data_IF_232841544534
#
_entry.id   IF_232841544534
#
_cell.length_a   1.000
_cell.length_b   1.000
_cell.length_c   1.000
_cell.angle_alpha   90.00
_cell.angle_beta   90.00
_cell.angle_gamma   90.00
#
_symmetry.space_group_name_H-M   'P 1'
#
loop_
_entity.id
_entity.type
_entity.pdbx_description
1 polymer ?
#
# COMPACT_ATOMS: atom_id res chain seq x y z
N UNK A 1 -40.66 -44.01 -32.59
CA UNK A 1 -39.84 -42.90 -32.12
C UNK A 1 -39.32 -42.70 -30.86
N UNK A 2 -37.96 -42.93 -30.44
CA UNK A 2 -37.33 -42.67 -29.30
C UNK A 2 -37.07 -41.41 -29.22
N UNK A 3 -37.45 -40.31 -28.59
CA UNK A 3 -37.04 -38.92 -28.51
C UNK A 3 -35.97 -38.87 -27.20
N UNK A 4 -34.57 -38.85 -27.76
CA UNK A 4 -33.71 -38.70 -26.26
C UNK A 4 -33.85 -37.17 -26.05
N UNK A 5 -33.94 -37.29 -24.59
CA UNK A 5 -33.80 -35.78 -23.68
C UNK A 5 -32.51 -36.14 -23.56
N UNK A 6 -31.96 -34.57 -24.63
CA UNK A 6 -30.60 -33.85 -23.75
C UNK A 6 -30.66 -33.33 -22.60
N UNK A 7 -29.94 -34.25 -21.44
CA UNK A 7 -29.35 -33.76 -20.41
C UNK A 7 -28.54 -32.27 -20.78
N UNK A 8 -29.10 -31.32 -20.73
CA UNK A 8 -28.31 -29.61 -20.19
C UNK A 8 -27.31 -29.94 -19.42
N UNK A 9 -26.42 -30.01 -19.27
CA UNK A 9 -25.28 -30.46 -17.78
C UNK A 9 -25.27 -28.76 -17.85
N UNK A 10 -26.30 -28.15 -16.58
CA UNK A 10 -25.73 -26.83 -15.88
C UNK A 10 -24.02 -26.56 -15.46
N UNK A 11 -23.30 -25.92 -16.89
CA UNK A 11 -21.87 -25.81 -16.40
C UNK A 11 -22.16 -24.80 -15.15
N UNK A 12 -21.86 -24.80 -14.19
CA UNK A 12 -21.79 -24.15 -12.84
C UNK A 12 -20.45 -23.52 -13.55
N UNK A 13 -21.12 -21.92 -13.62
CA UNK A 13 -19.96 -21.08 -13.51
C UNK A 13 -18.53 -20.73 -12.12
N UNK A 14 -17.92 -21.85 -12.49
CA UNK A 14 -16.84 -21.01 -11.21
C UNK A 14 -16.10 -19.70 -11.23
N UNK A 15 -16.94 -18.74 -10.53
CA UNK A 15 -16.71 -17.43 -10.64
C UNK A 15 -15.18 -17.83 -9.47
N UNK A 16 -13.92 -17.68 -10.32
CA UNK A 16 -12.79 -17.21 -9.75
C UNK A 16 -12.85 -16.69 -8.08
N UNK A 17 -12.25 -16.95 -7.11
CA UNK A 17 -12.14 -15.54 -6.20
C UNK A 17 -11.64 -14.40 -6.43
N UNK A 18 -12.11 -13.56 -6.59
CA UNK A 18 -11.55 -12.22 -6.77
C UNK A 18 -10.45 -11.80 -5.55
N UNK A 19 -9.17 -11.78 -5.75
CA UNK A 19 -7.56 -11.36 -5.73
C UNK A 19 -8.59 -10.66 -4.50
N UNK A 20 -8.32 -10.54 -3.23
CA UNK A 20 -8.22 -9.13 -2.05
C UNK A 20 -7.52 -8.19 -2.28
N UNK A 21 -7.58 -7.00 -2.72
CA UNK A 21 -7.03 -5.74 -3.16
C UNK A 21 -6.13 -5.49 -1.30
N UNK A 22 -4.26 -6.01 -1.44
CA UNK A 22 -3.58 -6.11 -0.36
C UNK A 22 -3.98 -4.29 0.36
N UNK A 23 -4.13 -4.48 1.86
CA UNK A 23 -3.79 -3.32 2.37
C UNK A 23 -2.58 -2.91 2.27
N UNK A 24 -2.28 -1.73 1.56
CA UNK A 24 -1.14 -1.03 1.52
C UNK A 24 -0.43 -1.10 3.12
N UNK A 25 0.79 -1.23 3.36
CA UNK A 25 1.73 -1.03 4.63
C UNK A 25 2.03 0.63 4.51
N UNK A 26 2.54 0.68 5.66
CA UNK A 26 3.29 2.02 5.70
C UNK A 26 4.71 2.57 5.10
N UNK A 27 4.67 1.45 4.65
CA UNK A 27 6.18 1.59 3.46
C UNK A 27 5.71 1.96 2.27
N UNK A 28 4.76 1.08 1.76
CA UNK A 28 3.94 1.68 0.33
C UNK A 28 3.43 2.70 0.40
N UNK A 29 2.40 3.30 1.51
CA UNK A 29 2.01 4.63 1.30
C UNK A 29 3.63 5.79 1.07
N UNK A 30 4.23 5.50 1.95
CA UNK A 30 5.52 6.32 2.58
C UNK A 30 6.20 6.73 0.82
N UNK A 31 5.94 5.52 0.45
CA UNK A 31 6.92 5.36 -0.99
C UNK A 31 6.29 6.06 -2.16
N UNK A 32 4.82 6.07 -1.98
CA UNK A 32 3.33 6.35 -3.05
C UNK A 32 3.29 7.71 -2.58
N UNK A 33 3.36 8.70 -1.35
CA UNK A 33 3.82 10.36 -0.69
C UNK A 33 4.66 10.68 -1.44
N UNK A 34 5.89 10.03 -1.13
CA UNK A 34 7.14 10.33 -1.58
C UNK A 34 7.20 10.51 -3.08
N UNK A 35 7.00 9.46 -4.10
CA UNK A 35 7.06 9.34 -5.74
C UNK A 35 5.88 10.79 -6.07
N UNK A 36 4.62 10.83 -5.36
CA UNK A 36 4.07 12.17 -5.71
C UNK A 36 4.63 13.48 -5.53
N UNK A 37 5.14 13.12 -4.22
CA UNK A 37 5.75 14.43 -3.95
C UNK A 37 7.19 14.96 -4.80
N UNK A 38 7.14 16.03 -5.40
CA UNK A 38 8.64 16.00 -6.70
C UNK A 38 9.90 17.06 -4.93
N UNK A 39 9.87 17.05 -3.73
CA UNK A 39 10.18 17.79 -3.24
C UNK A 39 10.45 16.51 -1.84
N UNK A 40 11.61 16.65 -1.18
CA UNK A 40 11.94 15.87 -0.05
C UNK A 40 11.04 16.51 1.12
N UNK A 41 10.10 15.26 1.70
CA UNK A 41 9.11 15.45 2.43
C UNK A 41 9.47 14.87 4.21
N UNK A 42 8.78 16.48 5.19
CA UNK A 42 9.24 15.99 6.32
C UNK A 42 8.88 14.42 7.02
N UNK A 43 9.25 13.57 7.86
CA UNK A 43 8.48 12.20 8.18
C UNK A 43 7.19 12.46 9.07
N UNK A 44 6.52 13.74 9.78
CA UNK A 44 6.04 14.39 10.23
C UNK A 44 4.52 14.15 9.44
N UNK A 45 5.03 14.90 7.84
CA UNK A 45 4.22 15.40 6.84
C UNK A 45 3.88 13.69 6.29
N UNK A 46 4.88 13.15 6.23
CA UNK A 46 4.27 11.72 5.62
C UNK A 46 3.32 11.39 6.59
N UNK A 47 3.54 11.24 7.53
CA UNK A 47 2.42 10.93 8.77
C UNK A 47 1.14 11.27 8.48
N UNK A 48 1.18 12.53 8.74
CA UNK A 48 0.06 13.37 8.42
C UNK A 48 -1.31 13.11 6.55
N UNK A 49 0.18 13.15 6.11
CA UNK A 49 -0.78 12.26 4.78
C UNK A 49 -1.17 10.69 4.91
N UNK A 50 -0.45 10.06 5.36
CA UNK A 50 -1.13 8.66 5.47
C UNK A 50 -1.88 8.66 6.31
N UNK A 51 -2.30 9.20 7.54
CA UNK A 51 -3.32 9.37 8.52
C UNK A 51 -4.95 10.04 7.62
N UNK A 52 -4.49 10.78 6.71
CA UNK A 52 -5.52 11.50 5.20
C UNK A 52 -6.36 10.21 4.86
N UNK A 53 -5.18 9.29 4.70
CA UNK A 53 -5.40 8.75 3.46
C UNK A 53 -6.86 7.09 4.13
N UNK A 54 -7.05 7.12 5.54
CA UNK A 54 -7.34 6.34 6.15
C UNK A 54 -6.50 5.10 6.82
N UNK A 55 -5.40 5.44 6.78
CA UNK A 55 -4.69 4.46 7.32
C UNK A 55 -4.95 4.52 8.77
N UNK A 56 -4.83 3.61 9.53
CA UNK A 56 -5.51 2.91 11.08
C UNK A 56 -3.60 2.91 11.46
N UNK A 57 -3.13 3.30 12.79
CA UNK A 57 -2.02 3.33 12.99
C UNK A 57 -2.10 2.40 14.30
N UNK A 58 -1.65 1.72 14.23
CA UNK A 58 -2.01 0.33 15.88
C UNK A 58 -0.92 1.10 17.22
N UNK A 59 -0.10 1.87 16.79
CA UNK A 59 0.93 2.11 17.76
C UNK A 59 0.01 3.65 18.38
N UNK A 60 0.04 4.28 20.06
CA UNK A 60 -0.25 5.82 20.41
C UNK A 60 0.59 6.65 19.16
N UNK A 61 1.72 6.40 19.05
CA UNK A 61 2.43 7.82 18.30
C UNK A 61 2.83 7.01 17.06
N UNK A 62 2.20 7.77 16.31
CA UNK A 62 2.61 7.30 14.03
C UNK A 62 3.47 8.05 13.95
N UNK A 63 3.70 9.22 14.11
CA UNK A 63 4.55 8.96 13.71
C UNK A 63 6.07 8.44 13.96
N UNK A 64 6.53 8.11 15.24
CA UNK A 64 7.63 7.11 15.54
C UNK A 64 7.71 5.65 14.56
N UNK A 65 6.50 5.24 14.42
CA UNK A 65 6.18 4.04 13.34
C UNK A 65 6.53 4.40 11.86
N UNK A 66 6.46 5.84 11.71
CA UNK A 66 6.71 6.08 9.82
C UNK A 66 8.39 6.33 9.93
N UNK A 67 8.87 7.16 11.10
CA UNK A 67 10.17 7.43 11.07
C UNK A 67 11.02 5.87 11.46
N UNK A 68 10.57 4.97 12.37
CA UNK A 68 11.40 3.71 12.34
C UNK A 68 11.22 2.52 10.55
N UNK A 69 9.95 3.11 10.27
CA UNK A 69 9.93 2.56 8.60
C UNK A 69 10.76 2.88 7.79
N UNK A 70 11.04 4.28 7.73
CA UNK A 70 11.93 4.97 6.75
C UNK A 70 13.33 4.65 7.07
N UNK A 71 13.65 5.01 8.61
CA UNK A 71 15.30 4.14 9.04
C UNK A 71 15.65 3.07 8.36
N UNK A 72 14.45 2.11 8.72
CA UNK A 72 14.84 0.42 8.33
C UNK A 72 15.03 0.25 7.11
N UNK A 73 14.48 0.72 5.94
CA UNK A 73 14.85 0.85 4.64
C UNK A 73 15.95 1.83 3.29
N UNK A 74 17.19 1.98 3.85
CA UNK A 74 18.05 3.19 3.81
C UNK A 74 18.29 2.76 2.20
N UNK A 75 17.96 1.82 1.90
CA UNK A 75 18.14 1.23 0.60
C UNK A 75 16.74 1.84 -0.81
N UNK A 76 15.98 2.43 0.19
CA UNK A 76 14.80 3.32 -0.63
C UNK A 76 14.38 4.31 -0.89
N UNK A 77 14.95 4.91 0.55
CA UNK A 77 14.53 6.45 1.36
C UNK A 77 16.36 6.93 1.71
N UNK A 78 16.33 8.21 1.42
CA UNK A 78 17.66 8.75 0.99
C UNK A 78 17.22 10.44 2.26
N UNK A 79 18.15 10.15 3.15
CA UNK A 79 17.75 11.39 4.22
C UNK A 79 18.47 12.67 3.42
N UNK A 80 17.56 13.51 3.36
CA UNK A 80 18.29 15.02 2.58
C UNK A 80 18.23 16.28 3.91
N UNK A 81 17.54 15.99 4.75
CA UNK A 81 17.90 17.01 6.05
C UNK A 81 17.59 16.55 7.24
N UNK A 82 17.50 16.99 8.19
CA UNK A 82 17.16 16.60 9.29
C UNK A 82 15.67 15.92 9.42
N UNK A 83 15.24 14.79 9.70
CA UNK A 83 13.92 14.32 9.81
C UNK A 83 13.02 14.20 7.81
N UNK A 84 13.86 14.87 7.29
CA UNK A 84 13.18 15.15 5.78
C UNK A 84 13.90 14.19 4.68
N UNK A 85 12.91 13.05 3.66
CA UNK A 85 13.31 12.39 3.41
C UNK A 85 12.68 12.11 1.48
N UNK A 86 13.83 11.86 0.51
CA UNK A 86 13.03 11.57 -0.59
C UNK A 86 13.33 10.04 -0.95
N UNK A 87 12.99 9.94 -2.21
CA UNK A 87 13.51 8.16 -3.05
C UNK A 87 14.67 8.64 -3.28
N UNK A 88 15.37 7.25 -2.92
CA UNK A 88 16.46 6.70 -3.58
C UNK A 88 16.10 6.27 -5.16
N UNK A 89 16.40 7.75 -5.91
CA UNK A 89 16.36 6.90 -7.40
C UNK A 89 17.35 6.12 -8.03
N UNK A 90 17.46 5.08 -8.22
CA UNK A 90 18.51 3.95 -8.99
C UNK A 90 19.07 4.99 -9.53
#
# INVERSE_FOLDING_TARGET
MKRKKKKIKRIKKRTTPKKKKKKLSIREHTIDILKRSKNPVHYREITKRIKQRGYRFHRKDPERSVYITINRYPKIFKKVKPATYKLKTR
#
